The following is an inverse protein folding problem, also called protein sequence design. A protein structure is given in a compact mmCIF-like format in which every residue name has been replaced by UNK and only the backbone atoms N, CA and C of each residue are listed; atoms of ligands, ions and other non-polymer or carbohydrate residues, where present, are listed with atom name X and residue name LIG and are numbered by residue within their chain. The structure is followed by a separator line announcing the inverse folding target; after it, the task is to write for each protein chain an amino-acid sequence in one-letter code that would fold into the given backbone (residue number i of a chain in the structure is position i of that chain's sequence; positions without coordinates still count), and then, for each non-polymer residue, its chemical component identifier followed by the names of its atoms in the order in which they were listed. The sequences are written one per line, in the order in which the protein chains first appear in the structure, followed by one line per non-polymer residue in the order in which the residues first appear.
data_IF_155156729735
#
_entry.id   IF_155156729735
#
_cell.length_a   1.000
_cell.length_b   1.000
_cell.length_c   1.000
_cell.angle_alpha   90.00
_cell.angle_beta   90.00
_cell.angle_gamma   90.00
#
_symmetry.space_group_name_H-M   'P 1'
#
loop_
_entity.id
_entity.type
_entity.pdbx_description
1 polymer ?
#
# COMPACT_ATOMS: atom_id res chain seq x y z
N UNK A 1 -27.22 -60.01 4.00
CA UNK A 1 -26.10 -58.65 4.27
C UNK A 1 -25.31 -59.14 4.99
N UNK A 2 -24.35 -59.50 4.64
CA UNK A 2 -23.00 -59.50 5.64
C UNK A 2 -22.27 -58.88 6.81
N UNK A 3 -22.51 -59.42 7.90
CA UNK A 3 -22.12 -57.97 8.99
C UNK A 3 -20.66 -57.82 8.78
N UNK A 4 -19.83 -57.98 8.19
CA UNK A 4 -18.64 -57.51 8.16
C UNK A 4 -18.77 -56.19 6.98
N UNK A 5 -19.95 -56.89 5.84
CA UNK A 5 -19.84 -56.12 4.59
C UNK A 5 -20.99 -54.55 5.70
N UNK A 6 -21.65 -54.95 6.38
CA UNK A 6 -22.58 -53.98 6.81
C UNK A 6 -21.53 -52.45 7.69
N UNK A 7 -20.46 -53.01 8.62
CA UNK A 7 -19.45 -52.48 9.31
C UNK A 7 -18.35 -51.85 8.49
N UNK A 8 -18.50 -52.47 7.34
CA UNK A 8 -17.84 -51.52 6.27
C UNK A 8 -18.60 -50.20 5.56
N UNK A 9 -19.16 -50.54 5.24
CA UNK A 9 -20.04 -49.29 4.80
C UNK A 9 -20.92 -48.27 6.05
N UNK A 10 -20.51 -48.58 7.15
CA UNK A 10 -20.67 -47.81 7.97
C UNK A 10 -19.26 -46.94 8.52
N UNK A 11 -17.82 -47.53 8.46
CA UNK A 11 -17.21 -46.78 8.49
C UNK A 11 -16.80 -45.90 7.42
N UNK A 12 -17.10 -46.21 6.07
CA UNK A 12 -16.99 -45.07 4.89
C UNK A 12 -17.68 -44.13 5.02
N UNK A 13 -19.46 -44.43 5.65
CA UNK A 13 -20.18 -43.15 5.53
C UNK A 13 -19.87 -42.16 6.63
N UNK A 14 -19.28 -42.65 7.80
CA UNK A 14 -18.61 -41.91 8.79
C UNK A 14 -17.18 -41.29 8.24
N UNK A 15 -16.54 -42.16 8.19
CA UNK A 15 -14.74 -41.00 7.29
C UNK A 15 -15.43 -40.19 5.88
N UNK A 16 -16.56 -40.06 5.17
CA UNK A 16 -16.83 -39.45 4.51
C UNK A 16 -17.84 -38.10 5.17
N UNK A 17 -18.68 -38.44 6.29
CA UNK A 17 -19.35 -37.30 7.16
C UNK A 17 -18.14 -36.59 7.64
N UNK A 18 -16.86 -36.97 8.00
CA UNK A 18 -15.87 -36.50 8.78
C UNK A 18 -15.09 -35.65 7.85
N UNK A 19 -15.07 -36.20 6.48
CA UNK A 19 -14.81 -35.35 5.23
C UNK A 19 -14.89 -34.12 4.75
N UNK A 20 -16.19 -34.58 4.79
CA UNK A 20 -17.34 -32.81 4.47
C UNK A 20 -17.18 -32.32 5.41
N UNK A 21 -17.21 -32.60 6.68
CA UNK A 21 -17.27 -32.10 8.06
C UNK A 21 -16.01 -31.12 7.79
N UNK A 22 -14.54 -31.31 7.25
CA UNK A 22 -13.23 -31.05 7.50
C UNK A 22 -13.06 -29.83 6.29
N UNK A 23 -13.85 -29.99 4.76
CA UNK A 23 -14.01 -28.99 3.74
C UNK A 23 -15.06 -28.19 4.32
N UNK A 24 -16.21 -28.22 5.89
CA UNK A 24 -17.07 -27.10 5.47
C UNK A 24 -16.12 -25.96 6.67
N UNK A 25 -15.10 -26.57 7.47
CA UNK A 25 -14.79 -25.91 8.75
C UNK A 25 -13.42 -25.01 7.98
N UNK A 26 -13.41 -24.61 6.44
CA UNK A 26 -11.90 -23.91 5.74
C UNK A 26 -12.89 -22.44 5.45
N UNK A 27 -12.57 -21.44 6.31
CA UNK A 27 -13.32 -19.78 6.01
C UNK A 27 -12.49 -20.05 4.37
N UNK A 28 -12.95 -19.46 3.77
CA UNK A 28 -12.80 -19.24 2.11
C UNK A 28 -12.91 -17.20 2.31
N UNK A 29 -12.06 -16.97 3.25
CA UNK A 29 -11.94 -15.59 3.39
C UNK A 29 -10.70 -14.95 1.98
N UNK A 30 -11.40 -13.92 1.47
CA UNK A 30 -10.68 -12.85 0.62
C UNK A 30 -9.82 -11.55 1.44
N UNK A 31 -8.44 -11.85 1.09
CA UNK A 31 -7.96 -10.77 1.69
C UNK A 31 -8.05 -9.56 0.66
N UNK A 32 -8.75 -8.42 1.42
CA UNK A 32 -8.97 -7.04 1.35
C UNK A 32 -7.91 -6.22 1.18
N UNK A 33 -7.63 -5.19 0.16
CA UNK A 33 -6.61 -4.54 -0.02
C UNK A 33 -6.99 -3.27 -0.18
N UNK A 34 -6.39 -2.18 -0.02
CA UNK A 34 -6.76 -0.86 -0.53
C UNK A 34 -5.68 -0.65 -1.84
N UNK A 35 -5.68 0.00 -2.62
CA UNK A 35 -5.09 0.65 -3.68
C UNK A 35 -5.18 2.36 -3.49
N UNK A 36 -4.52 3.14 -3.35
CA UNK A 36 -4.31 4.61 -3.96
C UNK A 36 -3.54 4.71 -4.74
N UNK A 37 -4.13 5.75 -5.74
CA UNK A 37 -3.21 6.66 -7.23
C UNK A 37 -3.10 8.21 -6.52
N UNK A 38 -2.02 8.75 -6.68
CA UNK A 38 -1.90 10.35 -6.33
C UNK A 38 -1.09 10.92 -7.42
N UNK A 39 -1.72 11.77 -8.52
CA UNK A 39 -0.30 12.85 -8.48
C UNK A 39 -0.33 13.71 -7.90
N UNK A 40 1.12 13.78 -7.33
CA UNK A 40 1.18 14.89 -6.23
C UNK A 40 1.66 16.29 -6.45
N UNK A 41 1.26 16.42 -8.46
CA UNK A 41 1.58 17.73 -8.80
C UNK A 41 3.00 17.87 -8.63
N UNK A 42 4.13 17.45 -9.40
CA UNK A 42 5.28 17.90 -9.25
C UNK A 42 6.19 17.97 -7.77
N UNK A 43 6.59 16.53 -7.41
CA UNK A 43 7.78 16.61 -6.45
C UNK A 43 8.78 16.51 -6.48
N UNK A 44 9.06 17.71 -6.37
CA UNK A 44 11.16 18.08 -6.59
C UNK A 44 11.45 17.97 -5.27
N UNK A 45 12.96 17.50 -5.30
CA UNK A 45 13.97 18.16 -4.11
C UNK A 45 14.57 19.36 -4.08
N UNK A 46 15.90 19.36 -4.14
CA UNK A 46 16.26 21.13 -3.64
C UNK A 46 17.85 21.13 -4.38
N UNK A 47 17.54 20.03 -5.36
CA UNK A 47 18.91 19.81 -6.24
C UNK A 47 18.14 20.55 -7.77
N UNK A 48 19.44 21.30 -8.43
CA UNK A 48 19.29 21.24 -9.59
C UNK A 48 20.21 20.73 -10.78
N UNK A 49 19.61 19.74 -11.21
CA UNK A 49 20.05 18.45 -11.99
C UNK A 49 19.79 19.21 -13.76
N UNK A 50 19.32 20.23 -14.09
CA UNK A 50 18.98 20.68 -15.39
C UNK A 50 17.47 20.16 -15.71
N UNK A 51 16.83 19.51 -15.13
CA UNK A 51 15.33 19.03 -15.71
C UNK A 51 14.43 19.81 -15.13
N UNK A 52 14.36 20.66 -13.90
CA UNK A 52 13.53 21.27 -13.19
C UNK A 52 13.03 22.33 -14.12
N UNK A 53 11.55 22.09 -13.89
CA UNK A 53 11.02 23.56 -14.45
C UNK A 53 11.00 24.67 -13.54
N UNK A 54 11.47 26.38 -14.54
CA UNK A 54 11.66 27.35 -13.90
C UNK A 54 10.86 27.59 -12.24
N UNK A 55 9.95 27.13 -11.92
CA UNK A 55 9.31 27.64 -10.77
C UNK A 55 9.66 26.52 -9.75
N UNK A 56 10.41 25.26 -9.79
CA UNK A 56 11.04 24.45 -8.75
C UNK A 56 12.55 24.14 -9.08
N UNK A 57 13.27 25.63 -9.68
CA UNK A 57 14.43 26.08 -9.24
C UNK A 57 14.80 26.59 -8.16
N UNK A 58 15.51 25.97 -7.03
CA UNK A 58 15.44 26.38 -5.57
C UNK A 58 16.06 27.79 -5.36
N UNK A 59 15.80 28.51 -4.37
CA UNK A 59 16.05 29.70 -3.96
C UNK A 59 16.11 30.91 -5.21
N UNK A 60 15.30 31.23 -6.12
CA UNK A 60 14.92 31.86 -7.23
C UNK A 60 14.03 32.06 -6.96
N UNK A 61 13.71 33.37 -7.53
CA UNK A 61 12.53 34.53 -7.41
C UNK A 61 11.11 33.45 -7.60
N UNK A 62 10.66 32.72 -7.84
CA UNK A 62 9.74 31.88 -8.25
C UNK A 62 9.53 30.89 -6.79
N UNK A 63 10.17 31.28 -5.86
CA UNK A 63 9.94 30.78 -4.18
C UNK A 63 9.65 29.46 -4.00
N UNK A 64 10.65 28.51 -4.66
CA UNK A 64 10.76 27.22 -4.63
C UNK A 64 12.49 26.97 -3.37
N UNK A 65 11.41 27.35 -1.87
CA UNK A 65 12.49 27.18 -0.83
C UNK A 65 12.56 25.95 0.05
N UNK A 66 13.25 25.91 1.14
CA UNK A 66 13.27 24.68 1.69
C UNK A 66 11.99 24.63 2.58
N UNK A 67 11.48 25.98 3.16
CA UNK A 67 10.24 26.00 3.29
C UNK A 67 9.05 25.75 2.68
N UNK A 68 8.79 26.14 1.80
CA UNK A 68 7.58 25.71 1.04
C UNK A 68 7.73 24.04 0.58
N UNK A 69 8.94 23.87 0.23
CA UNK A 69 9.15 22.57 -0.37
C UNK A 69 8.60 21.52 1.15
N UNK A 70 9.38 21.83 2.25
CA UNK A 70 8.75 21.08 3.66
C UNK A 70 7.12 21.25 3.69
N UNK A 71 6.32 22.03 3.20
CA UNK A 71 4.94 22.35 3.42
C UNK A 71 4.46 21.30 2.44
N UNK A 72 5.23 21.50 1.19
CA UNK A 72 4.59 20.49 -0.11
C UNK A 72 4.71 19.25 0.69
N UNK A 73 5.76 18.80 1.60
CA UNK A 73 6.05 17.14 1.65
C UNK A 73 5.02 16.94 2.74
N UNK A 74 4.81 18.02 3.80
CA UNK A 74 3.74 17.35 5.01
C UNK A 74 2.86 17.26 4.63
N UNK A 75 2.06 17.94 3.75
CA UNK A 75 0.71 17.79 2.62
C UNK A 75 0.19 17.09 2.26
N UNK A 76 1.21 16.51 1.69
CA UNK A 76 0.90 14.57 0.91
C UNK A 76 1.57 13.84 2.01
N UNK A 77 2.09 14.02 2.37
CA UNK A 77 2.13 13.30 3.53
C UNK A 77 0.68 12.86 4.49
N UNK A 78 0.10 13.95 4.74
CA UNK A 78 -1.32 13.91 5.50
C UNK A 78 -2.40 13.34 4.65
N UNK A 79 -2.00 13.66 3.34
CA UNK A 79 -3.23 12.83 2.26
C UNK A 79 -3.14 11.24 2.24
N UNK A 80 -1.24 10.88 2.06
CA UNK A 80 -1.45 9.56 1.93
C UNK A 80 -2.05 9.09 3.27
N UNK A 81 -1.61 9.44 4.53
CA UNK A 81 -2.27 8.64 5.50
C UNK A 81 -3.50 8.65 5.70
N UNK A 82 -4.66 10.14 5.52
CA UNK A 82 -5.95 9.78 5.44
C UNK A 82 -6.50 8.63 3.98
N UNK A 83 -5.52 8.52 3.06
CA UNK A 83 -6.26 7.41 2.22
C UNK A 83 -6.32 6.39 2.70
N UNK A 84 -5.38 6.08 3.80
CA UNK A 84 -5.21 4.52 4.40
C UNK A 84 -5.30 3.48 3.54
N UNK A 85 -4.17 3.53 2.54
CA UNK A 85 -3.73 2.43 1.28
C UNK A 85 -2.94 1.48 2.44
N UNK A 86 -3.14 0.26 1.48
CA UNK A 86 -2.06 -0.19 1.70
C UNK A 86 -0.67 -0.73 0.26
N UNK A 87 -1.71 -0.17 -0.28
CA UNK A 87 -0.54 0.28 -1.52
C UNK A 87 -0.79 1.74 -2.08
N UNK A 88 0.18 2.62 -2.19
CA UNK A 88 0.12 3.81 -3.09
C UNK A 88 0.81 3.86 -4.35
N UNK A 89 0.54 4.06 -5.39
CA UNK A 89 0.64 4.80 -6.44
C UNK A 89 0.73 5.84 -6.83
N UNK A 90 2.09 6.61 -6.73
CA UNK A 90 2.73 8.17 -7.11
C UNK A 90 2.79 8.04 -8.98
N UNK A 91 2.54 9.56 -8.98
CA UNK A 91 2.66 10.15 -10.26
C UNK A 91 3.58 11.57 -10.23
N UNK A 92 4.46 12.12 -10.67
CA UNK A 92 4.95 13.35 -10.82
C UNK A 92 5.75 13.63 -9.46
N UNK A 93 6.76 12.06 -9.45
CA UNK A 93 7.85 12.79 -8.68
C UNK A 93 8.63 12.18 -9.32
N UNK A 94 9.79 13.43 -9.07
CA UNK A 94 11.07 13.76 -10.04
C UNK A 94 11.66 13.28 -10.02
N UNK A 95 12.55 13.05 -8.41
CA UNK A 95 13.75 12.48 -8.43
C UNK A 95 13.30 11.26 -7.14
N UNK A 96 14.92 10.26 -7.03
CA UNK A 96 14.75 9.28 -5.84
C UNK A 96 14.71 10.06 -4.31
N UNK A 97 15.32 11.14 -4.38
CA UNK A 97 15.72 11.95 -3.11
C UNK A 97 14.26 12.74 -2.67
N UNK A 98 13.63 13.26 -3.84
CA UNK A 98 12.12 13.60 -3.20
C UNK A 98 11.40 12.40 -3.01
N UNK A 99 11.09 11.02 -3.65
CA UNK A 99 11.10 9.73 -3.09
C UNK A 99 10.89 9.89 -1.21
N UNK A 100 12.55 9.50 -1.25
CA UNK A 100 12.89 9.63 0.28
C UNK A 100 12.48 9.82 1.17
N UNK A 101 12.55 11.80 0.41
CA UNK A 101 12.18 12.48 2.03
C UNK A 101 10.38 12.52 2.22
N UNK A 102 9.87 12.35 1.16
CA UNK A 102 8.22 12.01 1.08
C UNK A 102 8.28 10.73 1.83
N UNK A 103 8.81 9.57 1.98
CA UNK A 103 8.78 8.35 2.76
C UNK A 103 9.18 8.92 3.89
N UNK A 104 10.33 9.43 4.43
CA UNK A 104 11.03 9.62 6.01
C UNK A 104 9.77 10.61 6.62
N UNK A 105 9.19 11.55 5.75
CA UNK A 105 8.15 12.58 6.26
C UNK A 105 6.91 11.71 6.79
N UNK A 106 6.48 10.76 5.80
CA UNK A 106 5.68 9.85 6.62
C UNK A 106 5.50 9.07 7.43
N UNK A 107 7.04 8.56 7.59
CA UNK A 107 7.03 7.57 8.99
C UNK A 107 7.01 9.07 10.20
N UNK A 108 6.99 9.87 9.88
CA UNK A 108 6.98 11.25 11.40
C UNK A 108 5.26 11.23 11.33
N UNK A 109 4.57 10.71 10.38
CA UNK A 109 3.20 10.67 10.43
C UNK A 109 2.59 9.31 11.31
N UNK A 110 3.53 8.32 11.33
CA UNK A 110 3.48 6.81 11.94
C UNK A 110 3.03 5.86 10.24
N UNK A 111 3.19 6.32 9.38
CA UNK A 111 2.88 5.66 8.24
C UNK A 111 4.52 5.31 7.54
N UNK A 112 4.31 3.60 7.76
CA UNK A 112 5.27 3.02 6.84
C UNK A 112 5.04 2.06 5.49
N UNK A 113 5.95 2.39 4.80
CA UNK A 113 5.62 2.24 3.20
C UNK A 113 7.55 1.99 2.91
#
# INVERSE_FOLDING_TARGET
MDKCMFKRHIKTIIGSILLVLLCCITSIEAKTFKVASYNVENLFDLSMEGTEYPEYIPNTGYGWTKDIANIKYTNIARVIKDLGGDVVALQEVESKKALITLRDRLKDFGVNY
#
